data_IF_343136915422
#
_entry.id   IF_343136915422
#
_cell.length_a   1.000
_cell.length_b   1.000
_cell.length_c   1.000
_cell.angle_alpha   90.00
_cell.angle_beta   90.00
_cell.angle_gamma   90.00
#
_symmetry.space_group_name_H-M   'P 1'
#
loop_
_entity.id
_entity.type
_entity.pdbx_description
1 polymer ?
#
# COMPACT_ATOMS: atom_id res chain seq x y z
N UNK A 1 -46.27 -18.86 19.15
CA UNK A 1 -46.18 -17.27 18.17
C UNK A 1 -44.73 -17.13 18.24
N UNK A 2 -43.90 -17.19 17.60
CA UNK A 2 -42.39 -17.45 17.74
C UNK A 2 -41.79 -16.86 16.34
N UNK A 3 -41.91 -15.91 16.03
CA UNK A 3 -41.03 -15.37 15.02
C UNK A 3 -40.82 -13.84 15.47
N UNK A 4 -39.62 -13.48 15.95
CA UNK A 4 -39.47 -11.93 16.03
C UNK A 4 -38.05 -12.15 16.44
N UNK A 5 -36.90 -12.98 16.34
CA UNK A 5 -35.83 -13.07 17.01
C UNK A 5 -35.08 -13.82 15.68
N UNK A 6 -34.84 -13.25 14.24
CA UNK A 6 -34.23 -13.92 13.20
C UNK A 6 -33.83 -12.71 12.51
N UNK A 7 -33.91 -11.59 12.57
CA UNK A 7 -33.67 -10.72 11.64
C UNK A 7 -32.30 -9.56 11.94
N UNK A 8 -31.97 -9.84 13.37
CA UNK A 8 -31.10 -8.81 13.57
C UNK A 8 -29.39 -9.29 14.00
N UNK A 9 -29.25 -10.96 13.02
CA UNK A 9 -28.24 -11.52 12.97
C UNK A 9 -27.69 -11.75 11.43
N UNK A 10 -28.00 -10.71 10.21
CA UNK A 10 -27.97 -10.41 9.16
C UNK A 10 -26.89 -9.20 8.50
N UNK A 11 -26.73 -8.38 9.53
CA UNK A 11 -26.25 -7.07 9.72
C UNK A 11 -24.97 -7.03 10.21
N UNK A 12 -24.14 -8.19 10.63
CA UNK A 12 -23.13 -7.83 10.62
C UNK A 12 -22.00 -8.15 8.99
N UNK A 13 -22.40 -7.38 8.35
CA UNK A 13 -21.24 -7.74 7.00
C UNK A 13 -19.81 -7.04 7.88
N UNK A 14 -18.55 -7.43 8.36
CA UNK A 14 -17.85 -6.73 8.81
C UNK A 14 -17.59 -5.76 8.28
N UNK A 15 -17.11 -4.79 9.24
CA UNK A 15 -15.97 -3.85 8.69
C UNK A 15 -14.59 -4.19 8.25
N UNK A 16 -14.58 -5.56 7.96
CA UNK A 16 -12.96 -6.09 7.84
C UNK A 16 -12.09 -5.37 6.55
N UNK A 17 -11.84 -4.38 6.97
CA UNK A 17 -11.14 -3.40 5.81
C UNK A 17 -9.26 -3.25 6.48
N UNK A 18 -9.77 -2.74 7.76
CA UNK A 18 -8.74 -2.52 8.80
C UNK A 18 -8.18 -3.30 9.66
N UNK A 19 -8.21 -4.51 9.26
CA UNK A 19 -7.38 -5.73 10.07
C UNK A 19 -6.56 -6.61 9.29
N UNK A 20 -6.71 -6.55 8.07
CA UNK A 20 -6.47 -7.94 7.18
C UNK A 20 -4.71 -7.05 6.71
N UNK A 21 -4.59 -5.58 6.53
CA UNK A 21 -3.73 -5.09 5.93
C UNK A 21 -2.75 -4.69 7.29
N UNK A 22 -1.12 -4.54 7.00
CA UNK A 22 -0.10 -4.02 7.59
C UNK A 22 -0.08 -2.43 7.68
N UNK A 23 -0.58 -1.86 6.43
CA UNK A 23 -0.66 -0.85 5.54
C UNK A 23 -2.00 -0.12 5.27
N UNK A 24 -1.98 1.01 5.82
CA UNK A 24 -3.82 1.50 5.23
C UNK A 24 -3.35 2.11 3.92
N UNK A 25 -4.53 2.08 3.13
CA UNK A 25 -4.43 2.12 1.52
C UNK A 25 -3.61 3.38 1.39
N UNK A 26 -3.50 4.27 2.04
CA UNK A 26 -3.12 5.68 1.61
C UNK A 26 -1.50 4.96 1.70
N UNK A 27 -1.01 4.58 2.76
CA UNK A 27 0.27 3.99 3.23
C UNK A 27 1.04 3.47 2.35
N UNK A 28 0.47 2.33 1.82
CA UNK A 28 0.47 1.18 0.62
C UNK A 28 0.85 1.94 -0.50
N UNK A 29 -0.31 3.07 -1.02
CA UNK A 29 -0.21 3.34 -2.05
C UNK A 29 1.35 4.49 -2.33
N UNK A 30 2.11 5.39 -1.51
CA UNK A 30 2.99 5.98 -1.15
C UNK A 30 4.11 4.64 -1.15
N UNK A 31 4.20 3.65 -0.58
CA UNK A 31 5.11 3.11 -0.58
C UNK A 31 5.33 2.11 -1.91
N UNK A 32 4.66 1.65 -2.36
CA UNK A 32 4.30 0.73 -3.59
C UNK A 32 4.71 2.22 -5.16
N UNK A 33 4.49 3.39 -4.75
CA UNK A 33 5.08 4.52 -5.93
C UNK A 33 6.52 4.67 -4.92
N UNK A 34 6.76 4.71 -4.55
CA UNK A 34 8.50 4.62 -3.72
C UNK A 34 9.35 3.78 -4.00
N UNK A 35 9.29 2.36 -4.29
CA UNK A 35 9.42 1.58 -4.54
C UNK A 35 9.60 1.67 -6.67
N UNK A 36 8.63 2.21 -6.98
CA UNK A 36 8.79 2.40 -8.66
C UNK A 36 9.80 3.77 -8.49
N UNK A 37 9.88 5.03 -8.28
CA UNK A 37 10.71 5.65 -8.21
C UNK A 37 11.80 5.13 -7.61
N UNK A 38 11.92 4.78 -6.71
CA UNK A 38 13.79 4.09 -6.65
C UNK A 38 14.12 3.23 -7.39
N UNK A 39 13.05 2.39 -8.01
CA UNK A 39 13.74 1.63 -9.42
C UNK A 39 14.10 2.29 -10.63
N UNK A 40 13.33 3.62 -10.48
CA UNK A 40 13.80 4.62 -11.87
C UNK A 40 15.34 5.33 -11.28
N UNK A 41 15.04 5.97 -10.23
CA UNK A 41 16.60 6.75 -9.84
C UNK A 41 17.57 5.72 -9.84
N UNK A 42 17.39 4.38 -8.82
CA UNK A 42 18.63 3.45 -8.84
C UNK A 42 18.40 2.52 -9.74
N UNK A 43 18.37 2.64 -10.81
CA UNK A 43 18.52 1.49 -11.75
C UNK A 43 19.96 0.25 -12.10
N UNK A 44 20.72 1.15 -11.36
CA UNK A 44 22.32 0.34 -11.04
C UNK A 44 22.51 -0.54 -9.60
N UNK A 45 21.59 -0.24 -8.85
CA UNK A 45 21.25 -0.63 -7.55
C UNK A 45 20.68 -2.22 -7.58
N UNK A 46 21.65 -2.88 -6.43
CA UNK A 46 21.04 -4.04 -5.56
C UNK A 46 19.83 -3.67 -5.40
N UNK A 47 18.96 -4.94 -5.25
CA UNK A 47 17.29 -5.04 -4.46
C UNK A 47 17.97 -4.73 -2.86
N UNK A 48 18.87 -5.21 -2.46
CA UNK A 48 18.73 -4.76 -0.68
C UNK A 48 18.90 -3.19 -1.06
N UNK A 49 19.83 -2.65 -1.57
CA UNK A 49 20.14 -0.89 -1.71
C UNK A 49 19.31 -0.48 -2.27
N UNK A 50 18.19 -0.99 -3.38
CA UNK A 50 17.06 -0.47 -3.42
C UNK A 50 15.79 -0.49 -1.92
N UNK A 51 15.76 -1.77 -1.71
CA UNK A 51 15.21 -1.52 -0.52
C UNK A 51 15.31 -0.49 0.99
N UNK A 52 16.84 -0.10 1.08
CA UNK A 52 17.52 0.22 1.96
C UNK A 52 17.34 1.85 1.62
N UNK A 53 17.34 2.11 -0.01
CA UNK A 53 16.78 3.57 -0.29
C UNK A 53 15.53 3.90 0.19
N UNK A 54 14.43 2.71 -0.34
CA UNK A 54 12.98 3.27 -0.41
C UNK A 54 12.61 3.28 1.19
N UNK A 55 13.40 2.52 1.78
CA UNK A 55 12.99 3.08 3.96
C UNK A 55 13.30 4.37 3.99
N UNK A 56 15.10 4.58 3.99
CA UNK A 56 15.23 6.06 4.27
C UNK A 56 14.22 7.40 3.48
N UNK A 57 13.87 6.67 2.18
CA UNK A 57 13.14 8.04 1.49
C UNK A 57 11.61 8.35 2.31
N UNK A 58 10.98 6.52 2.97
CA UNK A 58 9.64 6.64 3.25
C UNK A 58 9.55 6.90 5.03
N UNK A 59 10.89 6.85 5.28
CA UNK A 59 10.95 7.37 6.87
C UNK A 59 11.19 8.81 7.03
N UNK A 60 11.63 9.69 6.13
CA UNK A 60 11.50 10.92 5.50
C UNK A 60 9.93 12.05 5.57
N UNK A 61 9.02 10.83 5.13
CA UNK A 61 7.39 10.68 5.38
C UNK A 61 6.96 10.28 6.65
N UNK A 62 7.98 9.46 7.54
CA UNK A 62 7.15 9.53 8.89
C UNK A 62 6.98 8.35 8.85
N UNK A 63 7.18 6.89 7.62
CA UNK A 63 6.54 6.18 7.46
C UNK A 63 7.67 4.48 7.11
N UNK A 64 7.23 3.71 7.68
CA UNK A 64 8.49 2.38 8.15
C UNK A 64 8.09 1.60 6.64
N UNK A 65 9.67 0.88 6.18
CA UNK A 65 9.13 0.03 4.92
C UNK A 65 9.82 -1.23 5.28
N UNK A 66 8.86 -1.94 5.16
CA UNK A 66 8.68 -3.77 5.71
C UNK A 66 8.69 -4.11 4.57
N UNK A 67 9.61 -4.52 3.68
CA UNK A 67 9.52 -5.52 2.44
C UNK A 67 8.47 -6.63 2.78
N UNK A 68 8.56 -7.91 3.48
CA UNK A 68 7.55 -8.63 3.35
C UNK A 68 5.92 -8.41 4.01
N UNK A 69 6.09 -6.92 4.54
CA UNK A 69 4.37 -6.85 5.39
C UNK A 69 4.03 -6.32 4.16
N UNK A 70 4.65 -5.55 2.66
CA UNK A 70 4.45 -4.83 1.70
C UNK A 70 3.91 -5.61 0.95
N UNK A 71 4.62 -6.62 1.09
CA UNK A 71 4.60 -8.44 -0.29
C UNK A 71 3.22 -9.11 -0.07
N UNK A 72 2.89 -8.76 1.82
CA UNK A 72 1.73 -9.45 2.16
C UNK A 72 0.48 -8.73 1.80
N UNK A 73 0.27 -7.57 2.07
CA UNK A 73 -0.15 -6.59 1.20
C UNK A 73 -0.71 -6.77 -0.02
N UNK A 74 0.25 -6.53 -1.08
CA UNK A 74 0.13 -6.86 -2.06
C UNK A 74 -0.55 -7.95 -2.56
N UNK A 75 -0.20 -9.12 -1.77
CA UNK A 75 -0.99 -10.34 -2.27
C UNK A 75 -2.59 -10.21 -1.99
N UNK A 76 -2.77 -9.76 -1.01
CA UNK A 76 -4.18 -9.51 -0.32
C UNK A 76 -5.24 -8.44 -1.13
N UNK A 77 -4.22 -7.23 -1.70
CA UNK A 77 -4.82 -6.54 -2.57
C UNK A 77 -5.51 -7.19 -3.75
N UNK A 78 -4.98 -8.48 -4.49
CA UNK A 78 -5.17 -8.65 -5.37
C UNK A 78 -6.39 -9.85 -5.22
N UNK A 79 -7.21 -9.94 -4.20
CA UNK A 79 -8.59 -10.48 -3.84
C UNK A 79 -10.00 -9.70 -4.50
N UNK A 80 -10.56 -10.32 -4.84
CA UNK A 80 -12.17 -9.66 -5.43
C UNK A 80 -12.76 -8.68 -4.81
N UNK A 81 -12.39 -8.68 -3.51
CA UNK A 81 -13.60 -8.27 -2.70
C UNK A 81 -12.65 -6.82 -2.06
N UNK A 82 -11.51 -6.75 -2.76
CA UNK A 82 -10.77 -5.37 -2.33
C UNK A 82 -10.94 -4.76 -4.16
N UNK A 83 -11.51 -5.19 -4.97
CA UNK A 83 -11.42 -4.69 -6.42
C UNK A 83 -11.66 -2.91 -6.20
N UNK A 84 -12.50 -2.18 -5.46
CA UNK A 84 -13.06 -0.89 -5.71
C UNK A 84 -11.55 0.08 -5.08
N UNK A 85 -11.00 -0.80 -4.07
CA UNK A 85 -9.31 -0.15 -2.96
C UNK A 85 -8.44 -0.49 -4.70
N UNK A 86 -8.29 -1.80 -4.86
CA UNK A 86 -7.62 -1.85 -5.58
C UNK A 86 -7.33 -0.82 -6.81
N UNK A 87 -8.65 -0.07 -7.57
CA UNK A 87 -8.89 0.91 -8.55
C UNK A 87 -8.12 2.02 -8.09
N UNK A 88 -8.58 3.08 -6.99
CA UNK A 88 -8.00 3.69 -6.14
C UNK A 88 -6.36 3.73 -6.21
N UNK A 89 -5.67 2.38 -6.14
CA UNK A 89 -4.32 2.32 -5.84
C UNK A 89 -3.58 2.83 -7.38
N UNK A 90 -4.28 2.21 -8.18
CA UNK A 90 -3.55 2.49 -9.62
C UNK A 90 -4.10 3.94 -10.48
N UNK A 91 -4.67 4.82 -9.32
CA UNK A 91 -4.74 6.17 -9.58
C UNK A 91 -3.53 7.01 -8.42
N UNK A 92 -3.33 6.23 -7.33
CA UNK A 92 -2.64 6.98 -6.53
C UNK A 92 -1.12 6.75 -6.06
N UNK A 93 -0.63 5.13 -6.92
CA UNK A 93 0.28 5.19 -7.02
C UNK A 93 1.15 5.87 -7.76
N UNK A 94 1.02 6.03 -9.55
CA UNK A 94 1.71 6.85 -10.17
C UNK A 94 1.88 7.95 -9.78
N UNK A 95 0.89 8.89 -8.70
CA UNK A 95 0.71 10.13 -8.21
C UNK A 95 2.28 10.57 -7.42
N UNK A 96 2.34 8.95 -6.33
CA UNK A 96 3.60 9.25 -5.63
C UNK A 96 4.26 9.09 -5.81
N UNK A 97 4.42 7.82 -7.21
CA UNK A 97 5.96 8.07 -7.62
C UNK A 97 6.32 9.40 -8.19
N UNK A 98 5.60 10.09 -8.97
CA UNK A 98 5.77 11.31 -9.68
C UNK A 98 6.08 12.16 -8.58
N UNK A 99 5.50 12.42 -7.39
CA UNK A 99 5.82 12.62 -6.19
C UNK A 99 7.38 12.83 -5.60
N UNK A 100 7.48 11.81 -5.61
CA UNK A 100 9.07 11.38 -5.43
C UNK A 100 10.12 11.26 -6.11
N UNK A 101 9.40 11.29 -7.63
CA UNK A 101 10.90 11.49 -8.61
C UNK A 101 10.93 13.44 -8.89
N UNK A 102 10.01 14.06 -8.63
CA UNK A 102 9.99 15.07 -8.83
C UNK A 102 11.48 16.10 -7.86
N UNK A 103 10.89 15.35 -6.18
CA UNK A 103 12.07 16.27 -4.68
C UNK A 103 13.41 14.81 -5.30
N UNK A 104 14.04 13.84 -5.48
CA UNK A 104 14.46 13.12 -5.43
C UNK A 104 15.48 13.27 -7.14
N UNK A 105 14.77 13.30 -7.96
CA UNK A 105 15.43 13.03 -9.36
C UNK A 105 16.85 13.96 -9.88
N UNK A 106 17.32 15.17 -8.72
CA UNK A 106 18.38 16.10 -8.57
C UNK A 106 19.55 15.27 -7.69
N UNK A 107 18.88 14.59 -7.16
CA UNK A 107 19.90 13.92 -6.07
C UNK A 107 19.77 12.64 -6.49
N UNK A 108 20.00 11.64 -7.17
CA UNK A 108 20.24 10.68 -7.35
C UNK A 108 19.80 10.20 -8.80
#
# INVERSE_FOLDING_TARGET
MKIWILLLVLASRPLFAAQDFHYSLEQFALIAGYEECVRELGGQLGEDQRDALVDKLLRQRGLSYQPRRVDSDRRLWAYPEYASQRRLLAYMIPANKVDCLERNGARY
#
